data_IF_881682596334
#
_entry.id   IF_881682596334
#
_cell.length_a   1.000
_cell.length_b   1.000
_cell.length_c   1.000
_cell.angle_alpha   90.00
_cell.angle_beta   90.00
_cell.angle_gamma   90.00
#
_symmetry.space_group_name_H-M   'P 1'
#
loop_
_entity.id
_entity.type
_entity.pdbx_description
1 polymer ?
#
# COMPACT_ATOMS: atom_id res chain seq x y z
N UNK A 1 5.30 5.43 2.24
CA UNK A 1 4.91 4.64 2.60
C UNK A 1 3.70 5.31 4.06
N UNK A 2 2.48 5.88 3.45
CA UNK A 2 2.07 6.92 4.26
C UNK A 2 0.31 5.73 4.49
N UNK A 3 0.30 5.82 5.29
CA UNK A 3 -1.44 4.78 5.26
C UNK A 3 -2.35 5.81 5.94
N UNK A 4 -3.41 5.71 5.51
CA UNK A 4 -4.42 6.45 5.71
C UNK A 4 -5.93 5.73 6.62
N UNK A 5 -6.22 6.13 7.97
CA UNK A 5 -7.26 5.84 8.51
C UNK A 5 -8.54 6.56 8.19
N UNK A 6 -10.03 5.75 8.07
CA UNK A 6 -11.15 6.90 7.81
C UNK A 6 -11.66 6.79 9.31
N UNK A 7 -11.08 7.49 10.11
CA UNK A 7 -11.76 8.01 11.75
C UNK A 7 -12.37 9.10 12.36
N UNK A 8 -12.25 9.75 11.27
CA UNK A 8 -13.10 11.10 11.50
C UNK A 8 -14.19 11.86 10.79
N UNK A 9 -14.54 11.20 9.26
CA UNK A 9 -15.45 11.42 8.55
C UNK A 9 -15.67 13.02 8.44
N UNK A 10 -16.98 13.27 8.52
CA UNK A 10 -17.08 14.88 8.01
C UNK A 10 -16.29 15.76 9.42
N UNK A 11 -15.98 17.32 9.31
CA UNK A 11 -15.52 17.74 10.19
C UNK A 11 -16.28 17.68 11.73
N UNK A 12 -14.89 17.51 11.91
CA UNK A 12 -14.43 17.34 13.36
C UNK A 12 -13.73 18.26 14.12
N UNK A 13 -14.70 18.65 15.36
CA UNK A 13 -13.90 19.87 16.47
C UNK A 13 -12.52 19.45 16.20
N UNK A 14 -11.50 20.27 16.51
CA UNK A 14 -10.47 20.42 16.53
C UNK A 14 -9.21 19.65 17.81
N UNK A 15 -10.00 19.98 18.96
CA UNK A 15 -10.03 19.32 20.39
C UNK A 15 -9.83 17.58 20.34
N UNK A 16 -11.36 17.35 19.21
CA UNK A 16 -10.69 15.84 19.28
C UNK A 16 -9.95 15.39 18.24
N UNK A 17 -9.77 15.93 16.97
CA UNK A 17 -8.57 15.77 16.73
C UNK A 17 -6.94 15.48 16.77
N UNK A 18 -7.21 16.36 18.02
CA UNK A 18 -5.46 16.26 19.02
C UNK A 18 -5.79 14.98 19.43
N UNK A 19 -7.18 14.96 20.20
CA UNK A 19 -6.91 13.67 20.85
C UNK A 19 -6.80 12.46 20.23
N UNK A 20 -7.57 12.58 19.34
CA UNK A 20 -7.36 11.20 18.17
C UNK A 20 -5.50 11.32 17.54
N UNK A 21 -4.96 12.31 17.25
CA UNK A 21 -3.60 12.09 17.36
C UNK A 21 -2.74 11.50 18.39
N UNK A 22 -2.83 12.62 19.47
CA UNK A 22 -2.44 11.98 20.51
C UNK A 22 -2.59 10.17 20.77
N UNK A 23 -3.94 9.83 20.91
CA UNK A 23 -3.88 8.45 21.32
C UNK A 23 -3.32 7.68 20.03
N UNK A 24 -2.91 7.87 19.05
CA UNK A 24 -2.46 6.88 17.64
C UNK A 24 -1.29 6.89 18.31
N UNK A 25 -0.48 8.20 18.49
CA UNK A 25 1.11 8.04 18.57
C UNK A 25 1.57 7.72 20.00
N UNK A 26 0.53 7.31 21.16
CA UNK A 26 0.91 6.93 22.34
C UNK A 26 0.34 5.28 22.14
N UNK A 27 -0.40 4.94 21.38
CA UNK A 27 -0.55 3.36 20.66
C UNK A 27 0.72 3.50 20.04
N UNK A 28 1.19 3.83 18.79
CA UNK A 28 2.04 3.65 18.31
C UNK A 28 3.96 3.04 19.56
N UNK A 29 3.74 4.21 20.13
CA UNK A 29 5.25 3.95 20.87
C UNK A 29 5.04 2.60 21.86
N UNK A 30 3.61 1.97 22.10
CA UNK A 30 3.49 0.76 23.20
C UNK A 30 3.55 -0.29 21.96
N UNK A 31 3.54 -0.16 20.49
CA UNK A 31 3.56 -1.54 19.78
C UNK A 31 4.59 -2.61 20.42
N UNK A 32 3.93 -4.03 20.61
CA UNK A 32 4.73 -5.32 21.16
C UNK A 32 5.85 -5.52 20.31
N UNK A 33 5.99 -4.92 19.10
CA UNK A 33 7.58 -5.41 18.41
C UNK A 33 8.98 -4.31 18.29
N UNK A 34 8.27 -3.58 19.21
CA UNK A 34 9.38 -2.64 19.00
C UNK A 34 9.19 -0.67 18.94
N UNK A 35 10.06 0.08 18.86
CA UNK A 35 9.80 1.23 17.58
C UNK A 35 9.46 1.42 16.57
N UNK A 36 8.14 2.36 16.84
CA UNK A 36 7.76 2.56 15.16
C UNK A 36 8.26 3.96 14.97
N UNK A 37 9.35 4.57 14.12
CA UNK A 37 9.46 5.99 13.54
C UNK A 37 8.45 6.36 12.75
N UNK A 38 7.43 7.11 13.51
CA UNK A 38 6.17 7.49 12.78
C UNK A 38 5.31 8.90 12.60
N UNK A 39 5.39 9.54 11.76
CA UNK A 39 4.78 11.30 11.81
C UNK A 39 2.61 10.39 11.89
N UNK A 40 1.96 11.62 12.72
CA UNK A 40 0.61 11.05 12.27
C UNK A 40 0.40 12.68 12.63
N UNK A 41 -0.72 13.01 11.17
CA UNK A 41 -1.22 14.23 11.08
C UNK A 41 -2.94 13.52 10.83
N UNK A 42 -3.64 14.81 10.66
CA UNK A 42 -4.86 14.75 10.02
C UNK A 42 -4.89 15.16 8.22
N UNK A 43 -5.38 14.44 7.40
CA UNK A 43 -5.51 15.06 6.10
C UNK A 43 -7.24 15.19 5.72
N UNK A 44 -7.24 15.83 5.04
CA UNK A 44 -8.47 15.91 4.28
C UNK A 44 -8.33 15.31 2.87
N UNK A 45 -9.33 14.64 2.94
CA UNK A 45 -8.99 13.93 0.45
C UNK A 45 -10.37 14.02 0.42
N UNK A 46 -10.52 13.85 -1.12
CA UNK A 46 -12.19 14.46 -1.32
C UNK A 46 -12.03 16.10 -1.71
N UNK A 47 -12.06 16.01 -2.67
CA UNK A 47 -12.46 17.74 -3.50
C UNK A 47 -14.09 17.67 -3.06
N UNK A 48 -14.74 18.73 -2.28
CA UNK A 48 -16.12 18.93 -1.70
C UNK A 48 -16.53 18.45 -0.78
N UNK A 49 -15.84 17.41 -0.47
CA UNK A 49 -16.56 16.60 1.08
C UNK A 49 -15.48 16.43 2.35
N UNK A 50 -14.30 17.47 2.20
CA UNK A 50 -13.60 17.40 3.58
C UNK A 50 -13.53 16.36 4.17
N UNK A 51 -13.57 15.09 3.41
CA UNK A 51 -13.23 13.97 4.60
C UNK A 51 -12.08 13.59 4.93
N UNK A 52 -11.94 13.73 6.58
CA UNK A 52 -10.96 13.69 7.78
C UNK A 52 -10.69 12.49 7.93
N UNK A 53 -9.17 12.16 7.82
CA UNK A 53 -9.03 10.72 7.73
C UNK A 53 -7.37 11.28 8.68
N UNK A 54 -7.25 10.23 9.36
CA UNK A 54 -5.86 9.65 10.00
C UNK A 54 -4.34 9.34 9.45
N UNK A 55 -3.94 10.18 9.12
CA UNK A 55 -2.46 9.93 8.09
C UNK A 55 -1.90 9.22 9.08
N UNK A 56 -0.43 8.09 9.06
CA UNK A 56 0.23 7.80 9.59
C UNK A 56 1.22 7.78 8.33
N UNK A 57 2.57 8.45 8.49
CA UNK A 57 3.57 8.02 7.48
C UNK A 57 4.85 7.73 8.61
N UNK A 58 4.98 6.34 8.11
CA UNK A 58 5.99 5.43 8.41
C UNK A 58 7.23 6.09 8.12
N UNK A 59 8.00 6.42 8.90
CA UNK A 59 9.44 7.73 8.37
C UNK A 59 10.25 6.08 8.92
N UNK A 60 10.36 5.42 7.39
CA UNK A 60 11.52 4.36 7.70
C UNK A 60 12.26 4.79 6.39
N UNK A 61 13.64 4.93 6.85
CA UNK A 61 14.77 5.12 6.03
C UNK A 61 14.25 4.11 4.79
N UNK A 62 13.29 2.82 4.99
CA UNK A 62 12.80 2.20 4.01
C UNK A 62 12.50 2.83 2.51
N UNK A 63 11.49 4.03 3.10
CA UNK A 63 10.88 4.63 1.70
C UNK A 63 11.11 5.19 0.25
N UNK A 64 12.70 5.88 0.70
CA UNK A 64 13.47 5.72 -0.74
C UNK A 64 13.92 4.74 -1.31
N UNK A 65 14.49 3.33 -0.33
CA UNK A 65 14.50 1.62 -0.59
C UNK A 65 12.91 1.14 -1.66
N UNK A 66 12.10 0.85 -1.17
CA UNK A 66 10.88 0.51 -1.44
C UNK A 66 10.56 0.87 -3.09
N UNK A 67 10.75 1.87 -3.36
CA UNK A 67 10.99 2.23 -4.80
C UNK A 67 12.00 2.61 -5.80
N UNK A 68 12.95 2.82 -4.69
CA UNK A 68 14.29 2.71 -5.80
C UNK A 68 15.01 1.12 -6.06
N UNK A 69 14.70 0.08 -5.25
CA UNK A 69 14.90 -1.18 -5.52
C UNK A 69 14.05 -1.90 -5.96
N UNK A 70 12.93 -1.62 -6.71
CA UNK A 70 12.63 -2.35 -7.83
C UNK A 70 12.77 -1.74 -9.25
N UNK A 71 13.22 -0.52 -9.28
CA UNK A 71 13.82 -0.03 -10.15
C UNK A 71 15.16 -0.53 -10.54
N UNK A 72 15.79 -0.74 -9.38
CA UNK A 72 17.39 -1.47 -9.26
C UNK A 72 17.73 -2.97 -9.49
N UNK A 73 16.26 -4.04 -9.13
CA UNK A 73 16.46 -5.51 -9.08
C UNK A 73 16.15 -5.33 -10.80
N UNK A 74 16.97 -6.25 -11.69
CA UNK A 74 16.93 -6.82 -13.12
C UNK A 74 15.85 -7.98 -12.54
N UNK A 75 15.52 -8.57 -11.00
CA UNK A 75 14.75 -9.71 -11.30
C UNK A 75 14.27 -9.97 -9.89
N UNK A 76 12.86 -9.72 -9.82
CA UNK A 76 12.11 -9.50 -8.05
C UNK A 76 13.30 -10.50 -7.35
N UNK A 77 13.66 -11.83 -7.76
CA UNK A 77 14.24 -12.85 -7.69
C UNK A 77 14.74 -12.91 -5.86
N UNK A 78 16.15 -11.59 -5.55
CA UNK A 78 16.75 -11.79 -4.41
C UNK A 78 16.33 -11.00 -3.22
N UNK A 79 14.89 -10.51 -3.64
CA UNK A 79 14.33 -9.88 -2.37
C UNK A 79 12.77 -10.46 -1.84
N UNK A 80 12.44 -11.58 -2.78
CA UNK A 80 11.33 -12.29 -2.19
C UNK A 80 11.05 -12.43 -0.86
N UNK A 81 11.98 -13.44 -0.65
CA UNK A 81 11.97 -13.38 0.99
C UNK A 81 11.95 -12.32 2.14
N UNK A 82 12.64 -11.37 1.67
CA UNK A 82 12.73 -10.49 2.34
C UNK A 82 11.22 -9.15 2.16
N UNK A 83 11.15 -9.32 1.36
CA UNK A 83 9.78 -8.35 0.41
C UNK A 83 8.73 -9.64 1.85
N UNK A 84 8.44 -10.78 1.66
CA UNK A 84 7.45 -11.97 2.16
C UNK A 84 8.35 -11.49 3.86
N UNK A 85 9.31 -11.00 4.55
CA UNK A 85 9.51 -10.44 5.94
C UNK A 85 8.77 -9.21 5.94
N UNK A 86 8.90 -8.04 5.69
CA UNK A 86 8.36 -6.83 5.00
C UNK A 86 7.06 -7.38 4.96
N UNK A 87 6.15 -7.65 4.48
CA UNK A 87 5.19 -8.11 4.50
C UNK A 87 4.19 -8.29 5.66
N UNK A 88 4.86 -9.43 5.89
CA UNK A 88 4.44 -10.34 7.37
C UNK A 88 4.93 -9.13 8.66
N UNK A 89 6.02 -8.21 8.57
CA UNK A 89 5.89 -7.28 9.91
C UNK A 89 4.97 -6.39 9.54
N UNK A 90 4.39 -5.79 8.68
CA UNK A 90 4.04 -4.72 7.92
C UNK A 90 2.68 -5.15 8.29
N UNK A 91 1.85 -6.09 8.07
CA UNK A 91 0.74 -6.97 8.27
C UNK A 91 0.47 -6.55 9.96
N UNK A 92 1.53 -7.20 10.62
CA UNK A 92 1.21 -7.33 12.01
C UNK A 92 1.23 -5.74 12.79
N UNK A 93 1.70 -4.82 12.19
CA UNK A 93 1.58 -3.13 12.34
C UNK A 93 0.31 -3.31 12.12
N UNK A 94 -0.07 -3.36 10.57
CA UNK A 94 -1.13 -2.84 10.33
C UNK A 94 -2.26 -3.98 11.09
N UNK A 95 -2.67 -4.65 11.31
CA UNK A 95 -3.59 -5.34 12.18
C UNK A 95 -3.80 -5.11 13.45
N UNK A 96 -2.45 -4.72 14.34
CA UNK A 96 -2.44 -3.95 15.61
C UNK A 96 -2.87 -2.27 15.47
N UNK A 97 -2.86 -1.75 14.37
CA UNK A 97 -3.39 -0.38 13.96
C UNK A 97 -4.58 -0.37 13.28
N UNK A 98 -5.16 -1.66 13.27
CA UNK A 98 -6.64 -1.98 12.28
C UNK A 98 -7.59 -1.36 13.55
N UNK A 99 -7.89 -0.22 13.60
CA UNK A 99 -9.17 0.36 14.22
C UNK A 99 -10.48 -0.44 13.37
N UNK A 100 -11.70 -0.54 13.77
CA UNK A 100 -12.77 -0.53 13.78
C UNK A 100 -13.45 0.20 12.29
N UNK A 101 -12.60 0.78 11.66
CA UNK A 101 -12.15 1.86 10.49
C UNK A 101 -11.89 1.34 9.03
N UNK A 102 -12.36 1.50 8.31
CA UNK A 102 -11.89 1.28 6.56
C UNK A 102 -10.42 2.06 6.73
N UNK A 103 -9.35 1.08 6.19
CA UNK A 103 -8.38 1.70 5.91
C UNK A 103 -7.62 1.64 4.65
N UNK A 104 -6.83 2.60 4.07
CA UNK A 104 -6.30 2.63 2.79
C UNK A 104 -4.85 2.62 2.56
N UNK A 105 -4.62 1.59 2.29
CA UNK A 105 -3.09 1.14 2.33
C UNK A 105 -2.59 2.06 1.24
N UNK A 106 -0.93 2.16 1.41
CA UNK A 106 -0.04 2.75 0.73
C UNK A 106 0.44 2.06 -0.69
N UNK A 107 0.96 2.55 -1.72
CA UNK A 107 1.11 1.83 -3.33
C UNK A 107 2.18 0.86 -2.70
N UNK A 108 2.87 0.99 -1.77
CA UNK A 108 4.40 0.15 -1.26
C UNK A 108 4.01 -1.58 -0.98
N UNK A 109 2.57 -1.07 -0.03
CA UNK A 109 1.86 -2.34 0.71
C UNK A 109 1.28 -3.43 -0.28
N UNK A 110 0.37 -2.68 -1.05
CA UNK A 110 -0.54 -2.99 -2.28
C UNK A 110 0.12 -3.88 -3.37
N UNK A 111 1.68 -3.44 -3.22
CA UNK A 111 2.60 -3.65 -4.28
C UNK A 111 3.02 -5.38 -4.10
N UNK A 112 3.10 -5.26 -2.24
CA UNK A 112 3.57 -6.70 -1.74
C UNK A 112 2.30 -7.36 -2.00
N UNK A 113 0.80 -6.90 -1.63
CA UNK A 113 0.00 -8.01 -2.44
C UNK A 113 -0.08 -8.61 -3.58
N UNK A 114 -0.01 -7.49 -4.53
CA UNK A 114 0.27 -7.97 -5.78
C UNK A 114 1.59 -9.07 -6.26
N UNK A 115 2.64 -8.88 -5.63
CA UNK A 115 3.48 -9.60 -5.75
C UNK A 115 3.27 -10.88 -4.79
N UNK A 116 2.37 -11.54 -3.58
CA UNK A 116 1.89 -12.51 -3.39
C UNK A 116 1.09 -13.30 -3.80
N UNK A 117 0.25 -12.65 -4.40
CA UNK A 117 -0.68 -13.02 -5.30
C UNK A 117 0.35 -13.86 -6.85
N UNK A 118 0.90 -13.62 -7.55
CA UNK A 118 1.86 -13.88 -8.26
C UNK A 118 2.45 -15.22 -7.99
N UNK A 119 3.06 -15.09 -6.72
CA UNK A 119 3.83 -16.11 -5.75
C UNK A 119 3.29 -17.54 -5.62
N UNK A 120 1.92 -17.36 -5.58
CA UNK A 120 0.78 -18.63 -5.75
C UNK A 120 1.15 -19.73 -6.41
N UNK A 121 1.96 -19.22 -7.87
CA UNK A 121 1.74 -20.57 -8.82
C UNK A 121 3.37 -20.99 -9.21
N UNK A 122 4.16 -21.13 -8.34
CA UNK A 122 5.28 -21.89 -8.34
C UNK A 122 6.34 -21.12 -9.17
N UNK A 123 6.14 -19.93 -9.79
CA UNK A 123 6.77 -19.15 -10.89
C UNK A 123 7.07 -18.01 -10.94
N UNK A 124 7.14 -17.64 -9.77
CA UNK A 124 7.50 -16.20 -8.81
C UNK A 124 8.62 -14.99 -9.15
N UNK A 125 9.74 -16.46 -9.71
CA UNK A 125 11.21 -15.90 -9.52
C UNK A 125 11.53 -15.40 -10.89
N UNK A 126 10.56 -15.07 -11.62
CA UNK A 126 10.81 -14.27 -12.72
C UNK A 126 10.26 -12.95 -13.56
N UNK A 127 9.34 -12.75 -12.84
CA UNK A 127 8.73 -11.77 -13.39
C UNK A 127 9.58 -10.10 -13.19
N UNK A 128 9.33 -9.40 -13.96
CA UNK A 128 9.96 -8.11 -14.05
C UNK A 128 8.82 -6.81 -14.18
N UNK A 129 9.02 -6.30 -12.71
CA UNK A 129 8.08 -5.23 -12.50
C UNK A 129 8.09 -4.11 -13.75
N UNK A 130 6.82 -3.75 -14.48
CA UNK A 130 6.94 -2.88 -15.83
C UNK A 130 6.71 -1.55 -15.55
N UNK A 131 5.56 -1.48 -13.98
CA UNK A 131 5.16 0.37 -13.62
C UNK A 131 3.84 0.05 -12.95
N UNK A 132 3.16 0.62 -12.47
CA UNK A 132 1.94 0.70 -11.99
C UNK A 132 1.12 2.02 -12.43
N UNK A 133 0.20 2.44 -12.20
CA UNK A 133 -1.19 3.28 -12.36
C UNK A 133 -2.21 3.32 -11.11
N UNK A 134 -2.90 4.34 -11.28
CA UNK A 134 -4.36 4.40 -10.53
C UNK A 134 -5.74 4.29 -11.34
N UNK A 135 -6.42 3.75 -10.83
CA UNK A 135 -7.59 3.71 -11.85
C UNK A 135 -8.60 3.85 -10.48
N UNK A 136 -9.97 5.01 -11.23
CA UNK A 136 -9.39 5.65 -12.00
C UNK A 136 -8.65 6.75 -12.15
N UNK A 137 -8.51 6.93 -13.57
CA UNK A 137 -7.03 8.01 -13.19
C UNK A 137 -7.00 9.27 -13.11
N UNK A 138 -6.01 9.76 -12.00
CA UNK A 138 -6.30 10.79 -11.03
C UNK A 138 -7.18 12.31 -11.27
N UNK A 139 -8.40 10.77 -10.31
CA UNK A 139 -9.60 11.72 -9.81
C UNK A 139 -9.50 12.44 -8.60
N UNK A 140 -9.05 13.67 -8.28
CA UNK A 140 -9.08 13.88 -6.85
C UNK A 140 -9.95 13.83 -6.11
N UNK A 141 -11.24 13.45 -6.27
CA UNK A 141 -12.55 12.97 -5.57
C UNK A 141 -12.23 11.42 -5.31
N UNK A 142 -11.55 10.72 -5.83
CA UNK A 142 -11.28 9.20 -5.46
C UNK A 142 -10.31 9.11 -4.73
N UNK A 143 -9.51 10.28 -4.01
CA UNK A 143 -8.19 9.83 -3.67
C UNK A 143 -8.16 9.45 -1.98
N UNK A 144 -7.53 7.88 -1.97
CA UNK A 144 -8.01 6.98 -1.29
C UNK A 144 -9.26 6.16 -1.59
N UNK A 145 -9.66 6.24 -2.26
CA UNK A 145 -10.81 5.30 -2.90
C UNK A 145 -10.37 4.75 -4.60
N UNK A 146 -9.30 4.52 -4.71
CA UNK A 146 -9.09 4.20 -6.16
C UNK A 146 -8.30 2.84 -5.80
N UNK A 147 -8.09 1.92 -7.20
CA UNK A 147 -7.31 0.66 -7.34
C UNK A 147 -5.79 1.56 -8.07
N UNK A 148 -5.15 0.02 -7.83
CA UNK A 148 -4.14 0.51 -8.13
C UNK A 148 -3.81 -1.09 -8.89
N UNK A 149 -3.07 -0.82 -10.32
CA UNK A 149 -2.67 -1.81 -11.00
C UNK A 149 -1.03 -1.76 -11.33
N UNK A 150 -1.06 -2.87 -10.86
CA UNK A 150 0.54 -3.16 -10.95
C UNK A 150 0.67 -4.17 -12.45
N UNK A 151 1.70 -4.05 -12.88
CA UNK A 151 2.02 -4.63 -14.41
C UNK A 151 3.45 -5.56 -14.20
N UNK A 152 3.21 -6.42 -14.76
CA UNK A 152 4.56 -7.20 -14.79
C UNK A 152 4.89 -8.10 -15.97
N UNK A 153 6.07 -7.89 -16.07
CA UNK A 153 6.41 -9.54 -17.32
C UNK A 153 6.50 -10.63 -17.17
N UNK A 154 6.46 -11.81 -17.36
CA UNK A 154 7.62 -12.51 -16.98
C UNK A 154 7.89 -13.61 -18.42
N UNK A 155 8.62 -14.25 -19.22
CA UNK A 155 9.18 -13.95 -20.26
C UNK A 155 8.54 -13.46 -21.48
N UNK A 156 7.37 -14.39 -22.17
CA UNK A 156 6.74 -13.85 -23.33
C UNK A 156 5.07 -13.46 -23.07
N UNK A 157 4.79 -13.49 -21.36
CA UNK A 157 3.64 -12.94 -20.66
C UNK A 157 3.36 -11.98 -19.91
N UNK A 158 2.65 -10.92 -19.94
CA UNK A 158 2.25 -10.08 -19.33
C UNK A 158 1.28 -9.79 -18.34
N UNK A 159 1.24 -9.84 -16.40
CA UNK A 159 0.48 -9.80 -15.83
C UNK A 159 0.51 -8.74 -15.59
N UNK A 160 -1.22 -8.67 -15.36
CA UNK A 160 -1.95 -6.93 -14.63
C UNK A 160 -2.22 -7.64 -13.26
N UNK A 161 -2.21 -7.02 -12.24
CA UNK A 161 -2.78 -7.00 -11.14
C UNK A 161 -3.69 -5.73 -10.29
N UNK A 162 -4.95 -5.79 -10.40
CA UNK A 162 -5.57 -4.97 -9.72
C UNK A 162 -5.84 -4.43 -8.36
N UNK A 163 -5.53 -4.08 -7.46
CA UNK A 163 -5.33 -4.12 -6.04
C UNK A 163 -6.39 -2.94 -5.24
N UNK A 164 -7.38 -3.10 -4.87
CA UNK A 164 -8.57 -2.34 -3.95
C UNK A 164 -7.66 -1.03 -3.19
N UNK A 165 -7.49 -0.15 -2.55
CA UNK A 165 -7.26 0.60 -1.61
C UNK A 165 -6.97 0.32 -0.21
N UNK A 166 -7.76 -0.82 -0.02
CA UNK A 166 -8.20 -1.53 1.08
C UNK A 166 -7.62 -2.80 1.30
N UNK A 167 -6.82 -3.50 0.29
CA UNK A 167 -6.23 -4.58 0.24
C UNK A 167 -6.73 -5.66 -0.54
N UNK A 168 -7.58 -5.31 -1.13
CA UNK A 168 -8.44 -6.43 -1.66
C UNK A 168 -7.82 -6.55 -3.28
N UNK A 169 -7.40 -7.58 -3.61
CA UNK A 169 -7.32 -8.10 -4.98
C UNK A 169 -8.63 -8.39 -5.72
N UNK A 170 -8.75 -7.15 -6.74
CA UNK A 170 -10.01 -7.00 -7.63
C UNK A 170 -10.03 -7.90 -8.89
N UNK A 171 -8.94 -7.84 -9.52
CA UNK A 171 -8.45 -8.48 -11.02
C UNK A 171 -7.40 -8.87 -11.35
N UNK A 172 -6.81 -10.21 -11.85
CA UNK A 172 -5.89 -10.35 -12.95
C UNK A 172 -6.17 -10.89 -14.08
N UNK A 173 -5.21 -10.76 -14.61
CA UNK A 173 -4.71 -10.82 -16.01
C UNK A 173 -4.00 -11.01 -16.57
N UNK A 174 -3.90 -12.14 -17.21
CA UNK A 174 -2.52 -12.82 -17.94
C UNK A 174 -2.72 -12.50 -19.31
N UNK A 175 -1.75 -11.64 -20.36
CA UNK A 175 -1.65 -11.83 -21.85
C UNK A 175 -0.43 -12.27 -22.29
N UNK A 176 -0.39 -14.05 -23.49
CA UNK A 176 0.62 -13.90 -23.58
C UNK A 176 0.77 -13.36 -24.97
N UNK A 177 2.45 -12.43 -25.22
CA UNK A 177 2.73 -11.82 -26.41
C UNK A 177 2.36 -12.70 -27.41
N UNK A 178 2.44 -14.07 -27.64
CA UNK A 178 2.41 -14.62 -29.10
C UNK A 178 1.71 -13.74 -29.51
N UNK A 179 1.56 -12.81 -30.42
CA UNK A 179 0.76 -12.31 -31.72
C UNK A 179 1.55 -11.12 -32.28
N UNK A 180 2.93 -10.97 -32.86
CA UNK A 180 3.59 -10.93 -34.35
C UNK A 180 4.79 -11.57 -34.61
N UNK A 181 4.47 -12.46 -35.08
CA UNK A 181 4.82 -12.90 -36.38
C UNK A 181 4.72 -12.99 -38.09
#
# INVERSE_FOLDING_TARGET
>A
MEILFNHLGEASDEEFELKVIENTVRKLEKYPGGYIPANVKIKDIGAGADWRVVSIEIVAAATGLFFAIPALHKKIRESCEEWQRIYNGLNKVLAWLAFSSPVYYPDEYLFLIALYELDSEDNANDFTFLGSHNLPEANPSLKGLESVVFNFRYDESFESIAVSRAGKVLWRNSTELSCFA
#
